data_IF_899575858745
#
_entry.id   IF_899575858745
#
_cell.length_a   1.000
_cell.length_b   1.000
_cell.length_c   1.000
_cell.angle_alpha   90.00
_cell.angle_beta   90.00
_cell.angle_gamma   90.00
#
_symmetry.space_group_name_H-M   'P 1'
#
loop_
_entity.id
_entity.type
_entity.pdbx_description
1 polymer ?
#
# COMPACT_ATOMS: atom_id res chain seq x y z
N UNK A 1 10.84 6.86 22.37
CA UNK A 1 9.57 6.00 21.21
C UNK A 1 10.31 5.09 21.44
N UNK A 2 10.96 4.56 21.66
CA UNK A 2 11.27 2.92 22.23
C UNK A 2 10.42 2.79 23.65
N UNK A 3 10.09 3.78 24.71
CA UNK A 3 9.18 3.36 25.93
C UNK A 3 7.60 2.97 25.90
N UNK A 4 6.99 3.63 24.12
CA UNK A 4 5.77 2.74 23.93
C UNK A 4 5.88 1.41 23.62
N UNK A 5 6.74 1.02 22.73
CA UNK A 5 6.71 -0.10 22.37
C UNK A 5 6.96 -0.90 23.52
N UNK A 6 8.28 -0.83 24.11
CA UNK A 6 8.33 -1.46 25.46
C UNK A 6 7.30 -1.80 26.62
N UNK A 7 6.43 -0.85 26.66
CA UNK A 7 5.46 -0.69 27.60
C UNK A 7 3.66 -1.55 26.76
N UNK A 8 3.51 -1.58 25.31
CA UNK A 8 2.58 -2.46 24.63
C UNK A 8 3.10 -3.75 24.52
N UNK A 9 4.48 -4.30 24.37
CA UNK A 9 4.93 -5.59 25.03
C UNK A 9 4.46 -6.11 26.00
N UNK A 10 4.89 -5.59 27.23
CA UNK A 10 4.92 -6.43 28.57
C UNK A 10 3.23 -6.25 28.81
N UNK A 11 2.53 -4.95 28.68
CA UNK A 11 1.14 -5.42 28.90
C UNK A 11 0.65 -6.32 27.81
N UNK A 12 0.68 -6.79 26.22
CA UNK A 12 0.42 -7.81 26.28
C UNK A 12 0.97 -9.37 26.62
N UNK A 13 2.41 -9.06 26.97
CA UNK A 13 2.73 -10.53 27.65
C UNK A 13 1.78 -11.03 29.30
N UNK A 14 2.08 -9.81 29.59
CA UNK A 14 0.78 -9.81 30.91
C UNK A 14 -0.89 -9.92 30.89
N UNK A 15 -1.40 -10.24 29.28
CA UNK A 15 -2.68 -10.55 29.30
C UNK A 15 -3.72 -8.94 29.81
N UNK A 16 -3.16 -7.48 29.37
CA UNK A 16 -3.62 -6.24 29.84
C UNK A 16 -3.94 -5.77 28.47
N UNK A 17 -5.26 -5.36 28.65
CA UNK A 17 -5.76 -4.16 27.51
C UNK A 17 -5.20 -3.45 27.10
N UNK A 18 -5.00 -3.02 25.77
CA UNK A 18 -4.24 -1.81 25.56
C UNK A 18 -5.00 -0.84 25.35
N UNK A 19 -4.30 0.53 25.35
CA UNK A 19 -5.01 1.66 24.76
C UNK A 19 -5.17 2.15 23.62
N UNK A 20 -6.64 2.80 22.88
CA UNK A 20 -6.78 2.73 21.59
C UNK A 20 -5.62 3.33 20.46
N UNK A 21 -4.47 4.06 21.05
CA UNK A 21 -3.46 4.52 20.40
C UNK A 21 -2.17 3.03 20.19
N UNK A 22 -2.36 2.59 21.49
CA UNK A 22 -1.42 1.39 21.41
C UNK A 22 -2.29 0.05 20.32
N UNK A 23 -3.13 -0.07 20.09
CA UNK A 23 -3.96 -0.91 19.65
C UNK A 23 -3.37 -1.09 18.14
N UNK A 24 -3.84 0.30 18.17
CA UNK A 24 -3.48 1.17 16.55
C UNK A 24 -1.83 1.09 16.17
N UNK A 25 -1.84 0.93 16.95
CA UNK A 25 0.31 0.99 16.46
C UNK A 25 0.56 -0.83 16.60
N UNK A 26 -0.17 -1.54 17.15
CA UNK A 26 -0.12 -2.75 17.57
C UNK A 26 -0.72 -3.61 15.92
N UNK A 27 -2.15 -3.32 15.62
CA UNK A 27 -2.27 -3.40 14.70
C UNK A 27 -1.40 -3.57 13.23
N UNK A 28 -1.16 -2.25 13.33
CA UNK A 28 -0.03 -1.86 12.23
C UNK A 28 0.92 -2.45 11.58
N UNK A 29 1.56 -3.15 13.31
CA UNK A 29 2.80 -3.64 13.45
C UNK A 29 1.98 -5.48 12.79
N UNK A 30 1.42 -5.65 13.33
CA UNK A 30 0.65 -7.14 13.05
C UNK A 30 0.31 -7.20 11.61
N UNK A 31 -0.20 -6.28 10.92
CA UNK A 31 -0.25 -6.37 9.45
C UNK A 31 0.83 -6.49 8.35
N UNK A 32 2.08 -5.22 9.10
CA UNK A 32 3.23 -5.73 8.45
C UNK A 32 4.28 -6.90 8.65
N UNK A 33 4.00 -7.54 9.71
CA UNK A 33 4.34 -8.70 10.01
C UNK A 33 3.36 -10.01 9.08
N UNK A 34 2.14 -9.96 8.78
CA UNK A 34 1.60 -10.85 7.86
C UNK A 34 1.98 -10.41 6.62
N UNK A 35 2.50 -9.24 5.84
CA UNK A 35 2.32 -8.68 4.51
C UNK A 35 3.87 -9.41 4.23
N UNK A 36 4.88 -9.75 4.93
CA UNK A 36 6.24 -10.33 5.10
C UNK A 36 6.22 -11.32 4.95
N UNK A 37 5.05 -12.29 5.23
CA UNK A 37 4.57 -13.98 5.62
C UNK A 37 4.48 -14.28 4.21
N UNK A 38 3.95 -13.32 3.03
CA UNK A 38 3.82 -13.46 1.50
C UNK A 38 4.96 -14.05 0.93
N UNK A 39 4.80 -15.46 0.19
CA UNK A 39 5.84 -16.29 -0.42
C UNK A 39 5.67 -15.54 -2.02
N UNK A 40 4.96 -14.90 -2.40
CA UNK A 40 4.85 -14.38 -3.66
C UNK A 40 4.84 -12.87 -3.80
N UNK A 41 5.63 -12.27 -4.21
CA UNK A 41 5.98 -10.61 -3.82
C UNK A 41 6.15 -10.42 -5.61
N UNK A 42 4.60 -10.32 -6.09
CA UNK A 42 4.84 -9.66 -7.48
C UNK A 42 5.26 -8.27 -7.32
N UNK A 43 5.27 -7.63 -8.77
CA UNK A 43 6.10 -6.47 -9.06
C UNK A 43 5.38 -5.16 -8.52
N UNK A 44 3.80 -5.95 -8.64
CA UNK A 44 2.47 -5.37 -8.30
C UNK A 44 1.77 -5.67 -6.92
N UNK A 45 2.67 -6.25 -6.21
CA UNK A 45 1.96 -6.57 -5.26
C UNK A 45 1.64 -5.27 -4.36
N UNK A 46 0.24 -5.58 -3.81
CA UNK A 46 -0.27 -4.38 -2.88
C UNK A 46 -0.65 -3.63 -3.71
N UNK A 47 -0.93 -3.54 -5.28
CA UNK A 47 -1.18 -2.53 -5.88
C UNK A 47 -2.63 -3.36 -6.57
N UNK A 48 -3.84 -2.02 -6.61
CA UNK A 48 -5.15 -2.85 -7.40
C UNK A 48 -5.08 -2.83 -8.99
N UNK A 49 -5.59 -4.22 -9.20
CA UNK A 49 -5.91 -4.51 -10.96
C UNK A 49 -7.28 -5.00 -11.01
N UNK A 50 -7.81 -3.57 -10.80
CA UNK A 50 -9.27 -3.03 -11.45
C UNK A 50 -10.54 -4.35 -11.10
N UNK A 51 -10.04 -4.98 -9.86
CA UNK A 51 -10.66 -6.14 -9.54
C UNK A 51 -11.50 -5.96 -8.12
N UNK A 52 -11.31 -5.25 -7.79
CA UNK A 52 -11.79 -5.20 -6.00
C UNK A 52 -12.67 -3.11 -5.88
N UNK A 53 -12.59 -3.07 -7.07
CA UNK A 53 -13.20 -1.16 -6.76
C UNK A 53 -13.66 -0.64 -8.04
N UNK A 54 -14.51 -0.20 -8.31
CA UNK A 54 -15.41 0.72 -9.51
C UNK A 54 -15.80 2.09 -8.73
N UNK A 55 -15.50 3.14 -9.95
CA UNK A 55 -16.13 4.28 -9.60
C UNK A 55 -16.65 4.86 -10.64
N UNK A 56 -18.16 5.84 -10.69
CA UNK A 56 -18.67 5.99 -11.89
C UNK A 56 -18.71 7.35 -11.61
N UNK A 57 -18.61 8.17 -12.04
CA UNK A 57 -18.55 9.81 -12.33
C UNK A 57 -19.82 10.42 -12.84
N UNK A 58 -20.37 11.76 -12.35
CA UNK A 58 -21.76 12.21 -12.55
C UNK A 58 -21.84 12.22 -14.23
N UNK A 59 -20.80 12.16 -15.00
CA UNK A 59 -21.06 11.90 -16.55
C UNK A 59 -21.05 10.59 -17.14
N UNK A 60 -21.10 9.68 -16.40
CA UNK A 60 -21.16 8.12 -16.42
C UNK A 60 -19.90 7.14 -16.75
N UNK A 61 -18.49 8.16 -16.31
CA UNK A 61 -17.38 7.33 -16.89
C UNK A 61 -16.97 6.95 -15.62
N UNK A 62 -16.34 5.73 -16.18
CA UNK A 62 -15.85 4.48 -15.30
C UNK A 62 -14.34 4.91 -14.80
N UNK A 63 -13.78 4.90 -13.22
CA UNK A 63 -12.48 5.00 -12.86
C UNK A 63 -12.55 3.95 -12.23
N UNK A 64 -11.10 3.75 -12.26
CA UNK A 64 -10.55 2.69 -11.09
C UNK A 64 -10.84 3.33 -9.30
N UNK A 65 -11.02 3.92 -8.43
CA UNK A 65 -11.78 4.33 -7.49
C UNK A 65 -12.27 5.67 -7.74
N UNK A 66 -12.73 5.36 -5.82
CA UNK A 66 -13.29 7.46 -5.82
C UNK A 66 -11.98 8.30 -5.98
N UNK A 67 -10.83 7.89 -5.64
CA UNK A 67 -9.76 8.46 -5.63
C UNK A 67 -8.46 8.94 -6.76
N UNK A 68 -9.40 8.12 -7.70
CA UNK A 68 -8.44 8.78 -8.96
C UNK A 68 -9.14 9.75 -9.50
N UNK A 69 -8.50 10.57 -10.43
CA UNK A 69 -8.47 11.89 -10.57
C UNK A 69 -9.25 12.02 -12.38
N UNK A 70 -10.11 12.24 -13.04
CA UNK A 70 -10.93 12.11 -14.09
C UNK A 70 -10.13 12.01 -15.04
N UNK A 71 -8.79 11.86 -14.91
CA UNK A 71 -7.91 12.20 -16.58
C UNK A 71 -7.48 10.43 -16.84
N UNK A 72 -8.20 9.27 -15.98
CA UNK A 72 -7.74 8.12 -15.81
C UNK A 72 -9.08 7.39 -15.98
N UNK A 73 -10.39 7.68 -17.22
CA UNK A 73 -11.27 6.88 -17.33
C UNK A 73 -10.79 5.30 -17.87
N UNK A 74 -11.69 4.24 -17.79
CA UNK A 74 -11.50 2.88 -18.08
C UNK A 74 -12.80 2.28 -18.81
N UNK A 75 -13.21 3.38 -19.18
CA UNK A 75 -14.21 3.22 -19.65
C UNK A 75 -15.75 4.10 -19.59
N UNK A 76 -17.07 3.95 -19.90
CA UNK A 76 -18.16 4.49 -19.60
C UNK A 76 -19.63 3.92 -19.43
N UNK A 77 -20.83 4.51 -19.80
CA UNK A 77 -22.18 3.98 -19.55
C UNK A 77 -22.48 3.27 -20.51
N UNK A 78 -22.19 3.91 -21.46
CA UNK A 78 -22.35 3.63 -22.86
C UNK A 78 -22.11 2.56 -23.93
N UNK A 79 -20.74 2.45 -23.72
CA UNK A 79 -19.88 1.76 -24.53
C UNK A 79 -19.35 0.76 -23.26
N UNK A 80 -19.36 0.48 -22.03
CA UNK A 80 -18.86 -0.40 -20.81
C UNK A 80 -17.29 -0.06 -20.50
N UNK A 81 -16.84 -1.22 -20.45
CA UNK A 81 -15.06 -1.23 -20.05
C UNK A 81 -14.05 -1.03 -21.25
N UNK A 82 -12.94 0.12 -21.41
CA UNK A 82 -12.34 0.15 -22.47
C UNK A 82 -11.14 -0.75 -22.02
N UNK A 83 -11.11 -1.91 -22.48
CA UNK A 83 -9.92 -3.00 -22.05
C UNK A 83 -8.21 -2.55 -22.93
N UNK A 84 -8.68 -2.21 -23.61
CA UNK A 84 -7.26 -1.73 -24.22
C UNK A 84 -6.98 -0.42 -23.47
N UNK A 85 -7.45 0.81 -23.08
CA UNK A 85 -7.38 1.77 -21.92
C UNK A 85 -6.44 0.87 -20.52
N UNK A 86 -7.52 0.21 -20.17
CA UNK A 86 -7.17 -0.41 -18.70
C UNK A 86 -5.89 -1.19 -19.02
N UNK A 87 -5.57 -2.21 -20.37
CA UNK A 87 -4.25 -2.53 -20.78
C UNK A 87 -3.23 -1.12 -20.41
N UNK A 88 -2.85 -0.28 -21.11
CA UNK A 88 -2.36 0.89 -21.25
C UNK A 88 -2.00 1.23 -20.04
N UNK A 89 -2.91 0.99 -19.16
CA UNK A 89 -2.44 1.74 -18.02
C UNK A 89 -1.63 1.47 -16.88
N UNK A 90 -2.43 -0.30 -16.88
CA UNK A 90 -1.39 -1.23 -16.19
C UNK A 90 -0.02 -1.18 -16.61
N UNK A 91 0.41 -0.86 -17.95
CA UNK A 91 1.62 -1.47 -18.95
C UNK A 91 2.25 0.06 -18.23
N UNK A 92 2.05 1.19 -18.67
CA UNK A 92 2.58 2.30 -18.26
C UNK A 92 3.18 2.51 -16.60
N UNK A 93 1.82 2.25 -15.85
CA UNK A 93 2.07 1.72 -14.33
C UNK A 93 3.32 0.77 -13.66
N UNK A 94 3.30 -0.58 -14.56
CA UNK A 94 4.33 -1.69 -14.60
C UNK A 94 5.05 -1.09 -14.83
N UNK A 95 5.60 0.03 -16.00
CA UNK A 95 6.94 0.34 -16.19
C UNK A 95 7.73 1.11 -15.28
N UNK A 96 6.74 2.18 -15.27
CA UNK A 96 7.19 3.14 -14.18
C UNK A 96 7.97 2.40 -12.67
N UNK A 97 6.66 0.97 -12.26
CA UNK A 97 7.66 0.46 -11.18
C UNK A 97 8.90 -0.14 -11.37
N UNK A 98 8.63 -0.94 -12.40
CA UNK A 98 9.45 -1.73 -13.03
C UNK A 98 11.71 -0.39 -12.79
N UNK A 99 11.10 0.44 -13.82
CA UNK A 99 12.35 1.33 -13.71
C UNK A 99 12.72 1.66 -12.05
N UNK A 100 11.85 1.99 -11.05
CA UNK A 100 11.87 2.66 -9.65
C UNK A 100 12.17 1.86 -8.69
N UNK A 101 11.37 0.92 -8.77
CA UNK A 101 11.28 -0.04 -7.64
C UNK A 101 11.89 -1.26 -7.36
N UNK A 102 12.58 -1.52 -8.73
CA UNK A 102 12.93 -3.22 -7.91
C UNK A 102 14.11 -3.16 -7.29
N UNK A 103 15.10 -1.95 -6.86
CA UNK A 103 15.98 -2.03 -5.97
C UNK A 103 15.68 -1.39 -4.48
N UNK A 104 14.79 -0.76 -4.80
CA UNK A 104 13.86 0.31 -3.70
C UNK A 104 13.97 -1.27 -2.69
N UNK A 105 14.64 -0.79 -1.34
CA UNK A 105 14.69 -1.21 -0.12
C UNK A 105 13.00 -1.38 0.66
N UNK A 106 11.91 -0.89 0.42
CA UNK A 106 10.57 -0.24 0.74
C UNK A 106 9.81 -1.49 0.08
N UNK A 107 9.92 -1.81 -1.37
CA UNK A 107 9.41 -2.92 -2.69
C UNK A 107 8.36 -3.20 -2.00
N UNK A 108 8.33 -4.60 -1.01
CA UNK A 108 8.04 -5.81 -0.44
C UNK A 108 6.81 -4.90 0.50
N UNK A 109 6.55 -3.88 0.96
CA UNK A 109 6.13 -2.87 2.20
C UNK A 109 5.10 -1.72 1.60
N UNK A 110 5.95 -1.10 0.46
CA UNK A 110 5.23 -0.18 -0.04
C UNK A 110 3.99 -0.31 -0.83
N UNK A 111 3.12 0.03 -0.10
CA UNK A 111 1.61 -0.59 -0.98
C UNK A 111 1.39 0.57 -2.08
N UNK A 112 1.83 0.66 -3.38
CA UNK A 112 1.87 1.48 -4.68
C UNK A 112 0.50 1.71 -5.47
N UNK A 113 -0.42 2.07 -4.91
CA UNK A 113 -1.73 3.06 -4.87
C UNK A 113 -1.84 3.94 -6.32
N UNK A 114 -2.08 3.71 -7.41
CA UNK A 114 -1.74 4.36 -8.65
C UNK A 114 -2.14 6.04 -8.27
N UNK A 115 -3.00 6.56 -7.68
CA UNK A 115 -3.63 7.94 -7.34
C UNK A 115 -2.29 8.72 -6.36
N UNK A 116 -0.62 8.14 -6.16
CA UNK A 116 0.13 8.56 -5.76
C UNK A 116 1.45 8.95 -6.87
N UNK A 117 1.05 8.13 -7.69
CA UNK A 117 1.77 8.45 -9.35
C UNK A 117 0.94 9.25 -10.06
N UNK A 118 -0.52 9.04 -10.19
CA UNK A 118 -1.37 10.30 -11.31
C UNK A 118 -0.53 11.37 -11.32
N UNK A 119 -0.20 11.61 -11.90
CA UNK A 119 -0.28 13.12 -12.09
C UNK A 119 -0.85 13.78 -14.15
N UNK A 120 -1.41 14.51 -14.24
CA UNK A 120 -1.91 15.07 -15.38
C UNK A 120 -1.85 14.12 -16.66
N UNK A 121 -2.49 13.18 -16.12
CA UNK A 121 -3.31 11.64 -17.08
C UNK A 121 -1.87 11.11 -17.23
N UNK A 122 -0.56 11.19 -17.09
CA UNK A 122 0.48 10.04 -16.78
C UNK A 122 0.75 9.37 -15.36
N UNK A 123 1.91 8.50 -15.37
CA UNK A 123 2.37 8.25 -14.09
C UNK A 123 3.78 8.84 -14.00
N UNK A 124 4.00 9.39 -13.00
CA UNK A 124 5.23 9.56 -12.40
C UNK A 124 5.76 9.49 -11.20
N UNK A 125 7.03 9.51 -11.13
CA UNK A 125 7.72 9.27 -9.68
C UNK A 125 7.34 10.45 -8.99
N UNK A 126 6.84 9.52 -7.39
CA UNK A 126 6.50 10.67 -6.12
C UNK A 126 7.35 10.66 -5.36
N UNK A 127 8.63 11.52 -5.38
CA UNK A 127 9.63 11.19 -4.10
C UNK A 127 9.05 11.78 -2.68
N UNK A 128 8.28 12.41 -2.35
CA UNK A 128 7.49 12.90 -1.18
C UNK A 128 6.45 11.38 -0.93
N UNK A 129 6.12 10.60 -1.99
CA UNK A 129 5.50 9.45 -1.23
C UNK A 129 6.62 8.44 -1.05
N UNK A 130 7.54 8.29 -1.59
CA UNK A 130 9.01 7.08 -1.92
C UNK A 130 9.47 7.76 -0.32
N UNK A 131 9.84 8.68 -0.34
CA UNK A 131 10.27 8.99 1.04
C UNK A 131 10.24 8.85 2.41
N UNK A 132 8.61 9.39 2.35
CA UNK A 132 7.79 9.25 3.44
C UNK A 132 7.78 7.07 3.91
N UNK A 133 7.87 6.28 2.50
CA UNK A 133 7.51 4.94 2.47
C UNK A 133 8.70 4.17 3.31
N UNK A 134 9.54 4.82 2.53
CA UNK A 134 11.31 3.97 3.09
C UNK A 134 11.30 4.44 4.13
N UNK A 135 10.99 5.71 5.28
CA UNK A 135 10.50 5.65 6.20
C UNK A 135 10.29 4.94 7.45
N UNK A 136 9.12 4.13 6.40
CA UNK A 136 8.35 3.10 7.35
C UNK A 136 9.51 1.91 7.61
N UNK A 137 10.60 1.65 6.66
CA UNK A 137 11.15 0.42 7.01
C UNK A 137 12.00 0.57 8.33
N UNK A 138 12.12 1.61 8.82
CA UNK A 138 12.77 1.96 10.49
C UNK A 138 12.15 1.46 11.58
N UNK A 139 10.80 1.10 11.13
CA UNK A 139 9.66 0.18 11.58
C UNK A 139 9.82 -1.13 11.81
N UNK A 140 10.25 -1.92 11.03
CA UNK A 140 11.02 -3.57 11.13
C UNK A 140 11.59 -3.61 11.88
N UNK A 141 12.66 -2.67 12.61
CA UNK A 141 13.54 -3.16 13.75
C UNK A 141 12.54 -3.60 14.41
N UNK A 142 11.44 -2.67 14.80
CA UNK A 142 10.48 -3.13 16.16
C UNK A 142 9.61 -4.22 15.78
N UNK A 143 9.03 -4.58 14.62
CA UNK A 143 8.79 -5.81 14.29
C UNK A 143 9.64 -7.08 14.45
N UNK A 144 10.73 -6.92 14.16
CA UNK A 144 11.96 -7.91 14.47
C UNK A 144 12.01 -7.85 16.27
N UNK A 145 12.30 -6.42 17.35
CA UNK A 145 11.72 -7.04 18.58
C UNK A 145 10.91 -7.38 18.79
N UNK A 146 9.84 -7.24 18.18
CA UNK A 146 8.53 -7.81 18.97
C UNK A 146 8.77 -9.60 18.94
N UNK A 147 8.75 -9.86 17.90
CA UNK A 147 9.41 -11.25 17.39
C UNK A 147 10.29 -12.35 18.75
N UNK A 148 11.40 -11.84 18.27
CA UNK A 148 12.12 -11.70 19.68
C UNK A 148 11.53 -12.13 20.87
N UNK A 149 11.28 -10.98 21.42
CA UNK A 149 10.02 -10.78 23.02
C UNK A 149 9.34 -11.62 23.00
N UNK A 150 8.74 -12.85 21.93
CA UNK A 150 7.86 -13.72 21.87
C UNK A 150 6.26 -13.39 21.97
N UNK A 151 5.81 -11.80 21.11
CA UNK A 151 4.93 -11.20 20.98
C UNK A 151 4.14 -11.74 20.08
N UNK A 152 4.83 -11.29 18.45
CA UNK A 152 4.22 -11.87 17.66
C UNK A 152 4.63 -13.14 17.13
N UNK A 153 3.71 -14.05 16.73
CA UNK A 153 3.87 -15.70 16.49
C UNK A 153 4.26 -15.35 14.68
#
# INVERSE_FOLDING_TARGET
MDDILDRVTDKKLKGKNLYPIEDDFFVKVIDLAKQLKRDQLSLLANTCMFDNRLYIDAYGAFHICEKMNEKFPIGDIHNGFNYSRMQDIIYEFTELIRSNCLDCEARFLCTRCYIHFARNGKFEMNDSFCRKKKQYINKLEKIIQLYEKGVLK
#
